data_IF_291823838891
#
_entry.id   IF_291823838891
#
_cell.length_a   1.000
_cell.length_b   1.000
_cell.length_c   1.000
_cell.angle_alpha   90.00
_cell.angle_beta   90.00
_cell.angle_gamma   90.00
#
_symmetry.space_group_name_H-M   'P 1'
#
loop_
_entity.id
_entity.type
_entity.pdbx_description
1 polymer ?
#
# COMPACT_ATOMS: atom_id res chain seq x y z
N UNK A 1 -12.71 7.46 23.68
CA UNK A 1 -13.79 5.92 23.10
C UNK A 1 -15.40 6.67 23.68
N UNK A 2 -15.31 7.18 24.75
CA UNK A 2 -16.32 7.98 25.20
C UNK A 2 -17.52 8.84 23.82
N UNK A 3 -16.78 9.65 23.81
CA UNK A 3 -16.99 10.62 22.04
C UNK A 3 -17.59 9.56 20.91
N UNK A 4 -16.99 8.55 20.89
CA UNK A 4 -16.96 7.62 20.05
C UNK A 4 -18.41 6.96 20.16
N UNK A 5 -18.87 6.53 21.07
CA UNK A 5 -19.35 5.84 21.40
C UNK A 5 -20.69 6.76 21.48
N UNK A 6 -20.91 8.20 22.06
CA UNK A 6 -21.78 9.01 21.91
C UNK A 6 -21.96 9.11 20.00
N UNK A 7 -21.23 9.25 19.58
CA UNK A 7 -21.40 10.02 18.39
C UNK A 7 -22.02 9.17 17.32
N UNK A 8 -21.58 7.63 17.64
CA UNK A 8 -22.36 6.61 17.02
C UNK A 8 -23.97 6.78 17.50
N UNK A 9 -23.70 6.21 18.86
CA UNK A 9 -25.52 6.21 19.53
C UNK A 9 -26.09 7.16 18.43
N UNK A 10 -26.02 8.27 18.61
CA UNK A 10 -26.49 9.72 17.90
C UNK A 10 -26.55 9.51 16.76
N UNK A 11 -26.27 8.28 15.72
CA UNK A 11 -26.38 8.13 14.06
C UNK A 11 -27.16 7.08 14.48
N UNK A 12 -27.57 6.36 15.37
CA UNK A 12 -28.36 4.91 15.42
C UNK A 12 -27.69 3.78 14.97
N UNK A 13 -26.41 4.27 15.16
CA UNK A 13 -25.18 3.14 14.87
C UNK A 13 -25.44 2.20 15.68
N UNK A 14 -25.93 1.14 15.93
CA UNK A 14 -25.46 0.12 17.23
C UNK A 14 -24.98 -0.25 17.43
N UNK A 15 -24.33 -0.14 18.44
CA UNK A 15 -22.37 -1.00 18.94
C UNK A 15 -23.13 -2.26 19.38
N UNK A 16 -23.96 -2.59 19.72
CA UNK A 16 -23.83 -4.03 20.17
C UNK A 16 -23.93 -5.66 19.92
N UNK A 17 -23.56 -5.20 18.59
CA UNK A 17 -22.70 -5.88 17.75
C UNK A 17 -21.84 -6.47 17.62
N UNK A 18 -20.66 -5.73 18.14
CA UNK A 18 -19.57 -6.00 18.17
C UNK A 18 -18.99 -6.89 19.50
N UNK A 19 -18.75 -7.85 19.17
CA UNK A 19 -18.95 -9.44 19.46
C UNK A 19 -17.56 -9.34 20.85
N UNK A 20 -16.85 -8.45 20.92
CA UNK A 20 -15.07 -7.98 21.31
C UNK A 20 -14.94 -6.70 21.74
N UNK A 21 -14.65 -6.54 23.44
CA UNK A 21 -14.40 -5.34 24.15
C UNK A 21 -13.09 -4.90 23.93
N UNK A 22 -12.18 -5.39 22.59
CA UNK A 22 -10.93 -4.52 22.06
C UNK A 22 -11.53 -3.12 21.75
N UNK A 23 -10.56 -2.52 22.16
CA UNK A 23 -11.03 -0.75 21.76
C UNK A 23 -10.83 -0.47 20.03
N UNK A 24 -9.95 -1.60 19.49
CA UNK A 24 -9.58 -1.45 18.25
C UNK A 24 -10.86 -2.35 17.73
N UNK A 25 -11.54 -3.27 17.94
CA UNK A 25 -12.07 -3.86 16.77
C UNK A 25 -13.50 -2.95 16.94
N UNK A 26 -14.07 -2.31 18.21
CA UNK A 26 -15.22 -1.17 18.35
C UNK A 26 -14.52 0.16 17.16
N UNK A 27 -13.73 0.21 16.56
CA UNK A 27 -13.23 1.44 15.85
C UNK A 27 -12.95 1.37 14.21
N UNK A 28 -12.56 -0.26 13.75
CA UNK A 28 -13.01 -0.91 12.91
C UNK A 28 -14.19 -1.04 12.74
N UNK A 29 -15.43 -1.34 13.22
CA UNK A 29 -16.45 -1.71 13.46
C UNK A 29 -17.41 -0.55 12.91
N UNK A 30 -16.80 0.70 13.66
CA UNK A 30 -17.53 1.74 13.35
C UNK A 30 -17.10 2.55 11.98
N UNK A 31 -15.88 2.60 11.40
CA UNK A 31 -15.33 3.06 9.95
C UNK A 31 -16.24 2.03 9.10
N UNK A 32 -16.65 0.75 9.58
CA UNK A 32 -17.17 0.21 8.47
C UNK A 32 -18.82 0.80 8.24
N UNK A 33 -19.56 0.81 9.43
CA UNK A 33 -20.55 1.24 10.09
C UNK A 33 -21.00 2.67 8.97
N UNK A 34 -19.74 3.35 9.06
CA UNK A 34 -20.13 4.90 8.56
C UNK A 34 -19.38 5.42 7.36
N UNK A 35 -18.81 4.15 6.45
CA UNK A 35 -19.10 3.82 5.61
C UNK A 35 -19.88 3.55 4.59
N UNK A 36 -20.84 2.36 5.55
CA UNK A 36 -21.89 1.69 4.64
C UNK A 36 -23.71 2.90 5.44
N UNK A 37 -23.03 3.65 5.76
CA UNK A 37 -24.52 4.94 5.71
C UNK A 37 -24.18 6.09 5.08
N UNK A 38 -22.74 6.36 4.69
CA UNK A 38 -22.51 7.39 4.02
C UNK A 38 -22.42 8.58 4.81
N UNK A 39 -21.45 8.36 5.66
CA UNK A 39 -21.06 9.40 6.80
C UNK A 39 -19.60 9.94 6.70
N UNK A 40 -19.07 9.99 5.97
CA UNK A 40 -17.73 10.25 5.27
C UNK A 40 -17.15 11.04 6.18
N UNK A 41 -18.01 12.11 6.45
CA UNK A 41 -17.60 13.17 6.49
C UNK A 41 -16.46 13.63 8.34
N UNK A 42 -17.84 12.71 8.78
CA UNK A 42 -17.98 12.44 10.14
C UNK A 42 -17.10 11.59 10.18
N UNK A 43 -16.09 10.51 9.65
CA UNK A 43 -14.74 9.93 9.82
C UNK A 43 -14.15 10.86 10.02
N UNK A 44 -13.92 11.92 8.93
CA UNK A 44 -13.14 13.07 8.15
C UNK A 44 -12.50 13.83 9.26
N UNK A 45 -13.62 14.09 10.27
CA UNK A 45 -13.52 14.62 11.58
C UNK A 45 -12.89 14.37 12.54
N UNK A 46 -13.14 13.21 12.58
CA UNK A 46 -12.65 12.07 14.30
C UNK A 46 -11.31 11.46 13.51
N UNK A 47 -10.99 11.54 12.40
CA UNK A 47 -9.64 11.41 12.02
C UNK A 47 -8.65 12.50 12.71
N UNK A 48 -8.84 13.79 12.22
CA UNK A 48 -8.43 15.10 12.39
C UNK A 48 -8.55 15.33 14.00
N UNK A 49 -9.13 14.74 14.92
CA UNK A 49 -9.22 15.12 16.10
C UNK A 49 -8.64 14.27 17.05
N UNK A 50 -8.97 12.73 16.51
CA UNK A 50 -8.54 11.57 17.37
C UNK A 50 -7.78 10.92 17.06
N UNK A 51 -6.83 10.87 17.90
CA UNK A 51 -5.68 10.05 17.97
C UNK A 51 -5.74 8.32 17.43
N UNK A 52 -7.10 8.19 18.23
CA UNK A 52 -6.95 6.62 18.21
C UNK A 52 -7.83 6.38 16.89
N UNK A 53 -8.22 7.21 16.73
CA UNK A 53 -9.18 6.76 14.84
C UNK A 53 -7.84 6.77 13.96
N UNK A 54 -6.60 7.44 14.03
CA UNK A 54 -5.75 7.74 13.40
C UNK A 54 -4.62 5.98 13.44
N UNK A 55 -4.87 6.05 14.45
CA UNK A 55 -3.73 4.29 14.66
C UNK A 55 -4.39 3.30 14.42
N UNK A 56 -5.82 3.51 13.53
CA UNK A 56 -6.32 1.98 12.60
C UNK A 56 -5.36 1.92 11.54
N UNK A 57 -4.24 3.02 11.09
CA UNK A 57 -3.29 2.49 10.18
C UNK A 57 -2.60 2.49 10.05
N UNK A 58 -2.38 2.65 11.48
CA UNK A 58 -0.66 2.48 12.24
C UNK A 58 -0.33 1.20 12.93
N UNK A 59 -1.58 0.65 13.78
CA UNK A 59 -1.47 -0.28 14.53
C UNK A 59 -1.56 -1.56 13.40
N UNK A 60 -0.66 -2.42 13.84
CA UNK A 60 -0.24 -4.10 12.77
C UNK A 60 -1.63 -4.41 12.59
N UNK A 61 -2.42 -5.31 13.57
CA UNK A 61 -3.22 -6.20 13.26
C UNK A 61 -4.68 -5.91 12.93
N UNK A 62 -4.93 -4.49 12.48
CA UNK A 62 -5.56 -3.99 12.10
C UNK A 62 -5.73 -3.76 10.39
N UNK A 63 -4.53 -3.45 10.35
CA UNK A 63 -4.16 -2.52 9.13
C UNK A 63 -4.75 -3.54 7.42
N UNK A 64 -4.62 -4.70 7.29
CA UNK A 64 -5.23 -5.40 6.67
C UNK A 64 -6.85 -5.36 6.37
N UNK A 65 -7.69 -5.20 7.44
CA UNK A 65 -9.11 -5.31 7.91
C UNK A 65 -9.34 -4.00 7.31
N UNK A 66 -9.15 -3.01 7.90
CA UNK A 66 -8.96 -1.54 7.50
C UNK A 66 -8.75 -1.01 5.98
N UNK A 67 -7.27 -1.35 4.93
CA UNK A 67 -7.46 -1.53 3.97
C UNK A 67 -8.23 -2.06 3.17
N UNK A 68 -8.68 -3.38 3.35
CA UNK A 68 -9.71 -3.96 2.92
C UNK A 68 -11.12 -3.47 2.74
N UNK A 69 -11.37 -2.41 3.74
CA UNK A 69 -12.80 -1.71 3.96
C UNK A 69 -12.74 -0.60 3.12
N UNK A 70 -11.21 0.04 3.23
CA UNK A 70 -10.76 1.08 2.50
C UNK A 70 -11.04 1.07 0.83
N UNK A 71 -10.81 0.01 0.94
CA UNK A 71 -10.81 -0.39 -0.88
C UNK A 71 -11.94 -1.15 -1.27
N UNK A 72 -12.89 -1.53 -0.28
CA UNK A 72 -14.06 -2.37 -0.87
C UNK A 72 -15.31 -1.63 -1.60
N UNK A 73 -15.43 -0.25 -2.06
CA UNK A 73 -15.94 0.58 -2.81
C UNK A 73 -15.54 1.81 -2.89
N UNK A 74 -15.91 2.78 -3.89
CA UNK A 74 -15.41 3.52 -4.70
C UNK A 74 -15.38 4.72 -3.68
N UNK A 75 -16.47 4.87 -2.74
CA UNK A 75 -16.84 5.96 -1.77
C UNK A 75 -15.24 5.91 -0.80
N UNK A 76 -15.51 4.06 -0.38
CA UNK A 76 -14.75 4.35 1.31
C UNK A 76 -12.89 4.62 0.32
N UNK A 77 -12.50 4.12 -1.16
CA UNK A 77 -11.81 4.42 -1.65
C UNK A 77 -11.54 5.92 -2.00
N UNK A 78 -12.32 7.13 -1.87
CA UNK A 78 -12.43 8.14 -1.90
C UNK A 78 -11.58 8.53 -0.88
N UNK A 79 -12.47 8.62 0.39
CA UNK A 79 -12.30 8.60 2.28
C UNK A 79 -10.60 8.46 2.04
N UNK A 80 -9.94 7.23 1.45
CA UNK A 80 -8.79 6.89 1.82
C UNK A 80 -7.68 8.05 0.87
N UNK A 81 -7.90 8.24 0.21
CA UNK A 81 -7.30 9.31 -1.06
C UNK A 81 -7.55 10.83 -0.27
N UNK A 82 -8.42 10.73 0.41
CA UNK A 82 -8.44 11.95 1.44
C UNK A 82 -7.83 12.20 2.58
N UNK A 83 -7.53 11.14 3.09
CA UNK A 83 -7.00 10.88 4.43
C UNK A 83 -5.66 10.87 4.04
N UNK A 84 -4.76 10.24 3.05
CA UNK A 84 -3.72 10.38 2.47
C UNK A 84 -3.01 11.62 2.32
N UNK A 85 -4.20 12.52 1.85
CA UNK A 85 -3.81 13.92 1.65
C UNK A 85 -3.73 15.37 3.00
N UNK A 86 -4.48 14.31 3.69
CA UNK A 86 -4.36 14.98 4.99
C UNK A 86 -2.60 15.51 5.95
N UNK A 87 -1.68 16.35 5.69
CA UNK A 87 -0.78 17.44 6.38
C UNK A 87 -1.75 17.46 7.44
N UNK A 88 -0.70 17.23 8.56
CA UNK A 88 0.34 16.76 9.03
C UNK A 88 0.43 15.31 8.78
N UNK A 89 -0.93 14.81 9.11
CA UNK A 89 -1.74 13.39 9.74
C UNK A 89 -1.60 12.33 8.55
N UNK A 90 -0.92 12.09 7.32
CA UNK A 90 -0.81 11.67 6.34
C UNK A 90 0.91 10.40 6.81
N UNK A 91 1.49 11.11 7.34
CA UNK A 91 2.10 9.86 7.92
C UNK A 91 1.91 8.77 8.84
N UNK A 92 0.70 8.65 8.83
CA UNK A 92 0.19 7.53 9.39
C UNK A 92 0.11 6.30 8.22
N UNK A 93 -0.06 6.72 6.92
CA UNK A 93 0.13 5.44 5.87
C UNK A 93 1.72 5.33 5.45
N UNK A 94 2.56 6.05 5.66
CA UNK A 94 4.28 5.43 5.58
C UNK A 94 4.72 4.25 6.49
N UNK A 95 3.61 2.98 6.83
CA UNK A 95 4.29 2.27 7.60
C UNK A 95 4.45 0.83 6.38
N UNK A 96 5.47 0.21 6.71
CA UNK A 96 5.37 -0.95 6.09
C UNK A 96 4.37 -1.74 5.13
N UNK A 97 3.46 -2.57 6.87
CA UNK A 97 2.33 -3.03 6.56
C UNK A 97 1.78 -2.29 5.79
N UNK A 98 1.19 -1.01 5.46
CA UNK A 98 0.23 -0.44 4.54
C UNK A 98 0.44 -0.67 3.51
N UNK A 99 2.19 -0.22 2.98
CA UNK A 99 2.78 -0.22 2.12
C UNK A 99 2.46 -1.86 1.27
N UNK A 100 2.55 -3.06 1.92
CA UNK A 100 2.62 -4.02 1.26
C UNK A 100 1.70 -4.44 1.01
N UNK A 101 0.27 -3.94 1.61
CA UNK A 101 -1.40 -4.40 1.88
C UNK A 101 -1.61 -3.57 -0.21
N UNK A 102 -1.45 -2.52 0.07
CA UNK A 102 -1.50 -1.41 -1.28
C UNK A 102 -0.81 -2.22 -1.94
N UNK A 103 0.40 -3.02 -2.16
CA UNK A 103 0.75 -3.56 -3.60
C UNK A 103 0.24 -4.99 -3.92
N UNK A 104 -0.25 -5.59 -2.87
CA UNK A 104 -0.93 -6.58 -3.44
C UNK A 104 -2.24 -6.89 -3.47
N UNK A 105 -2.63 -5.77 -3.31
CA UNK A 105 -3.81 -5.17 -3.88
C UNK A 105 -3.89 -4.42 -5.10
N UNK A 106 -2.46 -4.18 -5.78
CA UNK A 106 -2.34 -3.53 -7.17
C UNK A 106 -2.95 -1.90 -6.87
N UNK A 107 -3.03 -1.38 -5.81
CA UNK A 107 -3.48 -0.09 -5.89
C UNK A 107 -2.02 1.15 -5.94
N UNK A 108 -1.40 0.91 -7.10
CA UNK A 108 -0.61 1.59 -7.80
C UNK A 108 -0.26 2.99 -7.48
N UNK A 109 -1.53 3.54 -7.71
CA UNK A 109 -1.91 5.37 -7.69
C UNK A 109 -1.52 5.71 -6.56
N UNK A 110 -2.23 4.37 -5.47
CA UNK A 110 -2.02 5.06 -3.32
C UNK A 110 -0.87 4.88 -3.52
N UNK A 111 0.39 4.18 -3.85
CA UNK A 111 1.29 3.61 -3.40
C UNK A 111 2.13 4.54 -3.92
N UNK A 112 2.08 5.48 -5.24
CA UNK A 112 2.76 6.54 -6.54
C UNK A 112 2.51 7.64 -5.49
N UNK A 113 1.24 8.08 -4.71
CA UNK A 113 0.95 8.82 -3.75
C UNK A 113 1.89 8.78 -2.58
N UNK A 114 2.07 7.57 -1.85
CA UNK A 114 2.77 7.59 -0.61
C UNK A 114 4.21 7.50 -0.99
N UNK A 115 4.50 7.52 -1.80
CA UNK A 115 5.96 7.67 -2.09
C UNK A 115 6.24 9.33 -2.85
N UNK A 116 5.28 9.84 -3.02
CA UNK A 116 5.67 11.53 -3.30
C UNK A 116 5.54 12.33 -2.16
N UNK A 117 4.85 10.98 -0.73
CA UNK A 117 4.87 12.09 0.61
C UNK A 117 6.21 11.68 1.76
N UNK A 118 6.58 10.08 1.15
CA UNK A 118 7.58 10.32 1.69
C UNK A 118 8.78 8.94 0.95
N UNK A 119 9.90 9.71 0.30
CA UNK A 119 10.51 8.53 -0.67
C UNK A 119 11.44 8.01 0.04
N UNK A 120 11.32 7.70 1.65
CA UNK A 120 12.23 6.77 2.72
C UNK A 120 11.46 5.36 2.32
N UNK A 121 9.72 5.34 2.21
CA UNK A 121 9.22 4.20 1.85
C UNK A 121 9.54 3.30 0.58
N UNK A 122 10.39 3.85 -0.53
CA UNK A 122 11.16 2.78 -1.04
C UNK A 122 12.29 1.40 -0.51
N UNK A 123 12.30 2.19 0.83
CA UNK A 123 13.45 1.27 1.22
C UNK A 123 13.09 0.13 2.52
N UNK A 124 11.67 0.42 2.20
CA UNK A 124 11.08 -0.76 3.52
C UNK A 124 10.87 -1.99 2.34
N UNK A 125 10.74 -3.01 3.60
CA UNK A 125 11.36 -4.59 3.22
C UNK A 125 10.08 -5.29 3.74
N UNK A 126 9.04 -6.11 3.09
CA UNK A 126 8.76 -7.19 3.78
C UNK A 126 9.10 -8.52 4.91
N UNK A 127 8.90 -8.93 5.42
CA UNK A 127 9.20 -10.25 6.24
C UNK A 127 9.80 -11.14 5.72
N UNK A 128 9.76 -11.19 3.99
CA UNK A 128 11.04 -11.72 3.36
C UNK A 128 12.15 -11.01 3.44
N UNK A 129 12.12 -9.80 3.52
CA UNK A 129 13.18 -9.15 3.02
C UNK A 129 13.22 -8.06 1.93
N UNK A 130 12.24 -8.42 1.48
CA UNK A 130 11.51 -8.17 -0.05
C UNK A 130 11.11 -6.55 -0.24
N UNK A 131 12.10 -5.99 -1.03
CA UNK A 131 12.13 -4.64 -1.02
C UNK A 131 10.55 -4.38 -1.98
N UNK A 132 9.88 -3.36 -2.55
CA UNK A 132 9.09 -3.02 -3.03
C UNK A 132 9.13 -3.76 -4.53
N UNK A 133 9.98 -3.13 -5.19
CA UNK A 133 10.55 -3.99 -6.58
C UNK A 133 10.63 -5.37 -6.74
N UNK A 134 10.90 -5.62 -5.73
CA UNK A 134 11.51 -7.90 -5.93
C UNK A 134 9.89 -8.22 -5.00
N UNK A 135 9.02 -7.59 -3.89
CA UNK A 135 7.82 -8.09 -3.85
C UNK A 135 7.05 -7.48 -4.89
N UNK A 136 6.91 -7.02 -5.82
CA UNK A 136 6.18 -6.62 -6.82
C UNK A 136 6.07 -7.76 -8.00
N UNK A 137 7.49 -8.59 -8.00
CA UNK A 137 7.85 -9.35 -9.03
C UNK A 137 7.81 -10.89 -8.19
N UNK A 138 7.63 -11.10 -7.04
CA UNK A 138 7.16 -12.51 -6.35
C UNK A 138 5.94 -12.87 -5.50
N UNK A 139 5.11 -11.60 -5.71
CA UNK A 139 3.60 -11.67 -4.85
C UNK A 139 2.58 -11.42 -5.77
N UNK A 140 3.30 -9.97 -6.30
CA UNK A 140 2.00 -9.59 -7.13
C UNK A 140 1.76 -10.26 -8.71
N UNK A 141 0.60 -10.49 -9.37
CA UNK A 141 0.51 -10.97 -10.67
C UNK A 141 -0.03 -9.64 -11.73
N UNK A 142 0.03 -10.10 -12.80
CA UNK A 142 -0.60 -9.28 -14.10
C UNK A 142 0.68 -8.23 -14.77
N UNK A 143 0.29 -7.30 -15.70
CA UNK A 143 0.83 -6.58 -15.90
C UNK A 143 1.55 -4.96 -14.95
N UNK A 144 2.32 -5.22 -14.84
CA UNK A 144 3.08 -4.47 -13.81
C UNK A 144 4.27 -3.68 -14.53
N UNK A 145 4.99 -3.80 -15.76
CA UNK A 145 5.64 -3.24 -16.01
C UNK A 145 6.04 -1.28 -15.96
N UNK A 146 4.87 -0.80 -16.01
CA UNK A 146 4.54 0.64 -15.56
C UNK A 146 4.96 1.28 -14.51
N UNK A 147 4.72 0.18 -13.43
CA UNK A 147 4.80 0.75 -11.87
C UNK A 147 6.44 0.27 -11.60
N UNK A 148 6.83 -0.66 -12.40
CA UNK A 148 8.52 -1.07 -12.06
C UNK A 148 8.88 0.30 -12.94
N UNK A 149 8.98 0.17 -14.07
CA UNK A 149 9.80 1.95 -14.44
C UNK A 149 9.68 3.02 -13.63
N UNK A 150 8.65 2.84 -12.96
CA UNK A 150 7.96 3.98 -12.07
C UNK A 150 8.92 4.13 -10.72
N UNK A 151 8.87 3.10 -10.05
CA UNK A 151 9.88 2.87 -8.79
C UNK A 151 11.49 2.79 -9.25
N UNK A 152 11.96 2.66 -10.63
CA UNK A 152 13.68 2.40 -10.79
C UNK A 152 13.67 4.24 -11.39
N UNK A 153 12.70 5.20 -12.06
CA UNK A 153 12.75 6.43 -12.29
C UNK A 153 13.29 6.89 -10.79
N UNK A 154 12.48 6.15 -9.47
CA UNK A 154 12.55 7.23 -8.54
C UNK A 154 13.89 6.56 -7.44
N UNK A 155 14.58 5.67 -8.18
CA UNK A 155 15.83 5.28 -7.59
C UNK A 155 15.61 3.85 -6.80
N UNK A 156 14.73 3.16 -6.59
CA UNK A 156 14.90 1.85 -6.09
C UNK A 156 15.92 1.02 -6.30
N UNK A 157 16.44 0.62 -5.49
CA UNK A 157 17.86 -0.05 -5.36
C UNK A 157 17.49 -2.10 -6.09
N UNK A 158 18.04 -1.90 -7.44
CA UNK A 158 17.99 -3.24 -8.24
C UNK A 158 18.32 -4.08 -8.39
N UNK A 159 19.64 -3.96 -7.12
CA UNK A 159 20.51 -5.13 -6.89
C UNK A 159 20.29 -5.55 -5.30
N UNK A 160 19.41 -4.75 -4.53
CA UNK A 160 19.06 -5.29 -3.36
C UNK A 160 18.58 -7.27 -3.29
N UNK A 161 19.33 -7.56 -2.31
CA UNK A 161 19.00 -8.85 -2.44
C UNK A 161 17.91 -8.77 -0.89
N UNK A 162 16.80 -10.01 -1.15
CA UNK A 162 16.28 -10.53 -0.01
C UNK A 162 16.96 -11.72 0.95
N UNK A 163 16.25 -12.29 1.89
CA UNK A 163 17.06 -12.94 3.24
C UNK A 163 16.90 -13.99 2.37
N UNK A 164 16.76 -14.67 0.91
CA UNK A 164 16.76 -16.28 0.69
C UNK A 164 17.61 -15.71 -0.72
N UNK A 165 18.21 -14.71 -0.82
CA UNK A 165 19.38 -14.24 -1.93
C UNK A 165 18.79 -13.71 -2.61
N UNK A 166 17.53 -13.57 -3.28
CA UNK A 166 17.05 -13.16 -4.55
C UNK A 166 17.57 -11.50 -4.75
N UNK A 167 17.47 -11.19 -6.10
CA UNK A 167 17.35 -10.01 -6.58
C UNK A 167 16.19 -10.08 -7.60
N UNK A 168 15.88 -8.38 -7.73
CA UNK A 168 15.29 -7.85 -8.63
C UNK A 168 15.09 -9.25 -9.91
N UNK A 169 16.80 -9.11 -10.91
CA UNK A 169 16.79 -9.79 -11.85
C UNK A 169 16.74 -11.31 -11.50
N UNK A 170 16.33 -11.64 -10.56
CA UNK A 170 16.84 -13.29 -10.29
C UNK A 170 14.82 -13.79 -10.82
N UNK A 171 14.31 -12.82 -10.08
CA UNK A 171 12.85 -12.54 -9.92
C UNK A 171 12.67 -12.17 -11.10
N UNK A 172 12.62 -11.51 -12.05
CA UNK A 172 11.65 -11.22 -13.59
C UNK A 172 12.42 -12.40 -14.22
N UNK A 173 13.47 -13.13 -14.23
CA UNK A 173 13.89 -14.68 -15.17
C UNK A 173 12.83 -15.63 -14.56
N UNK A 174 12.27 -15.55 -13.72
CA UNK A 174 11.91 -16.74 -12.94
C UNK A 174 10.25 -17.11 -14.11
N UNK A 175 10.09 -18.60 -14.33
CA UNK A 175 9.14 -18.52 -15.43
C UNK A 175 7.81 -18.18 -15.21
N UNK A 176 7.51 -17.98 -14.74
CA UNK A 176 5.97 -17.32 -14.13
C UNK A 176 6.15 -15.90 -14.34
N UNK A 177 7.26 -15.00 -14.33
CA UNK A 177 7.23 -13.92 -13.92
C UNK A 177 7.81 -14.10 -16.32
N UNK A 178 7.57 -14.45 -17.09
CA UNK A 178 7.84 -14.36 -18.41
C UNK A 178 7.27 -13.54 -19.23
N UNK A 179 6.12 -13.16 -19.15
CA UNK A 179 5.18 -12.12 -19.65
C UNK A 179 5.42 -10.38 -18.79
N UNK A 180 5.81 -10.96 -18.04
CA UNK A 180 6.69 -9.34 -17.55
C UNK A 180 7.78 -8.97 -18.15
N UNK A 181 8.85 -9.86 -18.48
CA UNK A 181 10.07 -9.92 -19.25
C UNK A 181 9.83 -9.74 -20.14
N UNK A 182 9.15 -10.06 -20.80
CA UNK A 182 8.96 -9.50 -22.22
C UNK A 182 8.36 -7.60 -22.21
N UNK A 183 7.65 -7.84 -21.21
CA UNK A 183 7.14 -6.50 -21.29
C UNK A 183 8.16 -5.40 -20.84
N UNK A 184 9.07 -5.89 -20.34
CA UNK A 184 10.66 -4.94 -19.43
C UNK A 184 10.98 -5.03 -20.77
N UNK A 185 11.33 -5.97 -21.30
CA UNK A 185 12.11 -5.66 -22.73
C UNK A 185 11.48 -4.90 -24.02
N UNK A 186 10.35 -4.80 -24.41
CA UNK A 186 8.91 -4.34 -25.38
C UNK A 186 9.16 -2.77 -24.70
N UNK A 187 9.14 -2.55 -23.71
CA UNK A 187 9.25 -0.88 -22.76
C UNK A 187 10.38 -0.48 -22.74
N UNK A 188 11.58 -1.46 -23.69
CA UNK A 188 13.16 -1.03 -23.00
C UNK A 188 13.54 -0.73 -21.50
N UNK A 189 12.80 -1.02 -20.50
CA UNK A 189 12.97 -0.72 -19.27
C UNK A 189 14.37 -1.52 -18.59
N UNK A 190 14.72 -2.88 -19.33
CA UNK A 190 15.72 -4.04 -19.23
C UNK A 190 16.46 -4.05 -20.76
N UNK A 191 17.90 -4.47 -20.33
CA UNK A 191 18.12 -4.87 -21.94
C UNK A 191 18.84 -6.22 -21.51
N UNK A 192 19.22 -6.84 -22.60
CA UNK A 192 20.21 -7.73 -22.92
C UNK A 192 21.48 -7.29 -23.09
N UNK A 193 22.68 -7.26 -22.02
CA UNK A 193 24.02 -6.64 -22.30
C UNK A 193 24.74 -7.99 -22.91
N UNK A 194 24.91 -7.78 -24.04
CA UNK A 194 25.80 -8.86 -24.98
C UNK A 194 27.36 -9.27 -24.37
N UNK A 195 27.61 -8.23 -23.57
CA UNK A 195 29.35 -8.42 -23.29
C UNK A 195 29.34 -9.02 -22.07
N UNK A 196 27.98 -8.95 -21.10
CA UNK A 196 27.85 -9.83 -19.81
C UNK A 196 27.27 -11.04 -19.79
N UNK A 197 26.56 -10.91 -20.89
CA UNK A 197 25.26 -11.94 -21.16
C UNK A 197 24.14 -11.93 -19.88
N UNK A 198 23.47 -10.79 -19.39
CA UNK A 198 23.04 -10.48 -18.13
C UNK A 198 22.27 -9.67 -18.58
N UNK A 199 21.10 -9.71 -17.90
CA UNK A 199 20.10 -8.41 -18.06
C UNK A 199 20.47 -7.39 -17.10
N UNK A 200 20.16 -6.08 -17.56
CA UNK A 200 20.78 -4.96 -17.10
C UNK A 200 19.24 -3.72 -17.48
N UNK A 201 19.63 -2.85 -16.40
CA UNK A 201 18.53 -1.93 -16.66
C UNK A 201 19.18 -0.85 -17.94
N UNK A 202 18.07 -0.35 -18.22
CA UNK A 202 18.28 0.64 -19.65
C UNK A 202 18.88 1.99 -19.13
N UNK A 203 19.68 2.74 -19.63
CA UNK A 203 20.53 3.76 -19.16
C UNK A 203 19.41 4.84 -19.39
N UNK A 204 18.49 4.61 -20.60
CA UNK A 204 17.52 5.04 -21.39
C UNK A 204 16.33 6.03 -20.75
N UNK A 205 16.13 5.11 -19.46
CA UNK A 205 15.24 5.37 -18.49
C UNK A 205 15.59 6.61 -17.43
N UNK A 206 16.97 7.47 -17.66
CA UNK A 206 17.36 8.45 -16.57
C UNK A 206 17.32 9.87 -17.10
N UNK A 207 17.23 9.47 -18.90
CA UNK A 207 17.39 11.01 -19.69
C UNK A 207 16.13 11.38 -20.04
#
# INVERSE_FOLDING_TARGET
MELLKILLNELNLDLNESCEDEPNHLLVYALNRLIKTDCMDIFLVMYRHNKTVRDLFQKTDYIEKNVNIMLGNHKSKQLLNQLIDEKPLNTCFTTRKFLFQLLGKKQFELVKKLLKLSISVLNEIDENGNDILLYLCLKVRGCRHRFIEYLIKMGCNTQRINYCGQSFFNAIELKENQKLLNKLFEHEIILFDNLTGKIIISTNLFE
#
